data_IF_709930967613
#
_entry.id   IF_709930967613
#
_cell.length_a   1.000
_cell.length_b   1.000
_cell.length_c   1.000
_cell.angle_alpha   90.00
_cell.angle_beta   90.00
_cell.angle_gamma   90.00
#
_symmetry.space_group_name_H-M   'P 1'
#
loop_
_entity.id
_entity.type
_entity.pdbx_description
1 polymer ?
#
# COMPACT_ATOMS: atom_id res chain seq x y z
N UNK A 1 -11.71 -2.45 9.84
CA UNK A 1 -10.66 -2.98 8.95
C UNK A 1 -9.46 -2.80 9.76
N UNK A 2 -8.56 -3.26 9.74
CA UNK A 2 -6.59 -2.80 10.06
C UNK A 2 -6.70 -1.64 9.97
N UNK A 3 -5.67 -0.86 11.00
CA UNK A 3 -5.14 0.19 10.30
C UNK A 3 -3.83 0.37 9.81
N UNK A 4 -3.01 -0.63 10.37
CA UNK A 4 -1.61 -1.26 9.79
C UNK A 4 -1.99 -1.77 8.65
N UNK A 5 -0.61 -1.79 7.64
CA UNK A 5 -0.72 -3.07 6.73
C UNK A 5 0.25 -3.39 6.24
N UNK A 6 0.88 -4.29 5.68
CA UNK A 6 2.83 -4.06 5.35
C UNK A 6 2.73 -5.49 4.56
N UNK A 7 3.50 -5.90 3.77
CA UNK A 7 3.95 -6.57 2.58
C UNK A 7 4.82 -6.16 1.79
N UNK A 8 5.52 -6.96 1.07
CA UNK A 8 6.42 -6.87 0.01
C UNK A 8 5.85 -7.13 -1.82
N UNK A 9 5.25 -5.66 -2.13
CA UNK A 9 4.92 -5.28 -3.53
C UNK A 9 5.63 -5.90 -4.09
N UNK A 10 5.86 -6.07 -5.97
CA UNK A 10 6.37 -6.21 -6.88
C UNK A 10 7.35 -4.95 -7.13
N UNK A 11 8.46 -5.34 -7.58
CA UNK A 11 8.91 -4.65 -8.35
C UNK A 11 10.13 -5.16 -9.88
N UNK A 12 10.02 -4.12 -10.44
CA UNK A 12 10.25 -3.99 -12.52
C UNK A 12 11.74 -4.05 -12.37
N UNK A 13 12.66 -3.63 -11.19
CA UNK A 13 14.26 -3.50 -11.74
C UNK A 13 14.55 -3.80 -10.18
N UNK A 14 13.84 -4.39 -9.03
CA UNK A 14 14.41 -4.68 -8.24
C UNK A 14 13.95 -5.59 -7.12
N UNK A 15 14.65 -6.12 -5.96
CA UNK A 15 14.24 -7.67 -5.33
C UNK A 15 12.48 -7.75 -4.45
N UNK A 16 11.95 -6.00 -4.92
CA UNK A 16 10.54 -6.11 -3.89
C UNK A 16 10.55 -4.42 -3.27
N UNK A 17 9.23 -4.21 -2.96
CA UNK A 17 9.11 -2.92 -2.44
C UNK A 17 8.24 -3.59 -1.09
N UNK A 18 9.43 -3.54 0.26
CA UNK A 18 8.51 -3.14 1.34
C UNK A 18 7.95 -1.76 2.00
N UNK A 19 6.96 -2.59 1.62
CA UNK A 19 5.67 -1.01 2.09
C UNK A 19 4.76 -1.09 3.34
N UNK A 20 5.25 -0.29 3.97
CA UNK A 20 4.11 0.04 4.98
C UNK A 20 2.72 0.91 5.02
N UNK A 21 2.08 0.59 5.17
CA UNK A 21 0.42 1.66 5.19
C UNK A 21 0.24 1.50 6.43
N UNK A 22 -0.12 3.02 6.48
CA UNK A 22 -0.58 3.12 8.03
C UNK A 22 -2.34 4.13 7.26
N UNK A 23 -3.53 3.68 7.97
CA UNK A 23 -5.05 4.24 7.75
C UNK A 23 -4.92 5.49 9.24
N UNK A 24 -5.15 6.19 9.52
CA UNK A 24 -5.52 7.58 10.64
C UNK A 24 -6.74 7.06 10.64
N UNK A 25 -7.46 7.54 11.88
CA UNK A 25 -9.41 7.61 11.98
C UNK A 25 -9.35 8.77 11.18
N UNK A 26 -8.51 10.15 11.34
CA UNK A 26 -8.99 10.96 10.81
C UNK A 26 -9.08 11.15 9.24
N UNK A 27 -9.03 10.07 8.60
CA UNK A 27 -8.77 9.64 7.19
C UNK A 27 -7.53 10.34 6.51
N UNK A 28 -6.79 10.67 6.99
CA UNK A 28 -5.61 10.65 6.20
C UNK A 28 -4.46 9.29 6.52
N UNK A 29 -3.47 9.22 5.82
CA UNK A 29 -3.07 7.86 5.56
C UNK A 29 -1.33 8.16 5.03
N UNK A 30 -0.08 7.28 5.60
CA UNK A 30 1.20 7.73 5.48
C UNK A 30 1.71 6.07 5.30
N UNK A 31 2.41 6.14 3.95
CA UNK A 31 3.08 5.06 3.57
C UNK A 31 4.38 5.62 3.52
N UNK A 32 5.16 3.88 3.88
CA UNK A 32 6.49 4.17 3.47
C UNK A 32 6.75 2.76 2.87
N UNK A 33 7.81 3.14 1.76
CA UNK A 33 8.08 2.41 0.85
C UNK A 33 9.78 2.28 0.66
N UNK A 34 10.34 0.74 0.80
CA UNK A 34 11.61 0.72 0.38
C UNK A 34 11.97 -0.26 -0.51
N UNK A 35 12.42 -0.04 -1.45
CA UNK A 35 13.07 -0.77 -2.82
C UNK A 35 14.32 -1.54 -2.56
N UNK A 36 14.03 -2.91 -2.45
CA UNK A 36 14.90 -3.80 -1.81
C UNK A 36 16.28 -4.13 -2.86
N UNK A 37 17.41 -4.21 -2.64
CA UNK A 37 18.14 -4.38 -3.71
C UNK A 37 18.75 -3.49 -4.35
N UNK A 38 18.10 -1.72 -4.10
CA UNK A 38 18.30 -0.27 -4.66
C UNK A 38 20.04 -0.49 -4.72
N UNK A 39 20.70 -0.04 -5.75
CA UNK A 39 21.66 0.52 -6.45
C UNK A 39 21.67 1.98 -5.88
N UNK A 40 20.86 2.77 -5.44
CA UNK A 40 20.72 3.64 -5.47
C UNK A 40 19.85 4.72 -4.42
N UNK A 41 20.54 5.65 -3.85
CA UNK A 41 19.90 5.97 -2.49
C UNK A 41 19.21 7.76 -3.42
N UNK A 42 18.37 8.02 -2.55
CA UNK A 42 17.80 7.23 -1.44
C UNK A 42 16.83 5.93 -1.95
N UNK A 43 16.77 4.47 -0.99
CA UNK A 43 16.24 3.65 -1.05
C UNK A 43 14.79 3.69 -0.52
N UNK A 44 14.66 4.71 -0.10
CA UNK A 44 13.32 4.70 1.07
C UNK A 44 12.54 6.16 0.72
N UNK A 45 11.58 5.68 0.54
CA UNK A 45 10.42 6.75 0.44
C UNK A 45 9.04 7.03 1.16
N UNK A 46 8.72 7.77 1.71
CA UNK A 46 7.87 8.29 2.53
C UNK A 46 6.29 9.31 2.12
N UNK A 47 4.78 8.59 1.65
CA UNK A 47 4.16 9.51 0.83
C UNK A 47 3.14 9.18 1.83
N UNK A 48 2.08 10.28 1.89
CA UNK A 48 0.90 10.71 3.00
C UNK A 48 -0.07 11.45 2.33
N UNK A 49 -1.23 11.39 2.25
CA UNK A 49 -2.62 11.94 2.18
C UNK A 49 -3.96 11.58 2.59
N UNK A 50 -5.14 11.80 1.62
CA UNK A 50 -6.28 10.97 2.66
C UNK A 50 -6.59 9.88 1.63
N UNK A 51 -7.46 9.16 2.68
CA UNK A 51 -8.15 8.11 1.88
C UNK A 51 -9.59 8.02 2.04
N UNK A 52 -9.97 7.52 0.92
CA UNK A 52 -11.59 6.95 1.17
C UNK A 52 -12.34 5.75 0.57
N UNK A 53 -13.36 5.17 1.38
CA UNK A 53 -13.89 4.13 1.15
C UNK A 53 -14.94 4.08 1.29
N UNK A 54 -15.16 3.16 -0.37
CA UNK A 54 -16.39 2.68 -1.45
C UNK A 54 -16.83 1.85 -0.70
N UNK A 55 -18.00 1.43 -1.34
CA UNK A 55 -18.97 -0.02 -1.40
C UNK A 55 -17.48 -1.11 -1.65
N UNK A 56 -16.65 -1.24 -2.78
CA UNK A 56 -15.79 -2.07 -3.45
C UNK A 56 -14.13 -1.89 -3.60
N UNK A 57 -14.25 -0.64 -2.84
CA UNK A 57 -12.36 -0.25 -3.18
C UNK A 57 -12.02 0.98 -1.69
N UNK A 58 -11.03 0.65 -1.49
CA UNK A 58 -10.17 1.51 -0.47
C UNK A 58 -9.17 2.84 -1.87
N UNK A 59 -9.53 3.70 -1.58
CA UNK A 59 -8.60 5.12 -2.86
C UNK A 59 -8.11 5.44 -1.60
N UNK A 60 -6.32 6.02 -1.79
CA UNK A 60 -5.51 6.64 -1.11
C UNK A 60 -5.34 8.04 -2.61
N UNK A 61 -5.24 8.95 -1.85
CA UNK A 61 -4.99 9.82 -2.86
C UNK A 61 -3.63 10.72 -2.37
N UNK A 62 -2.56 10.69 -2.51
CA UNK A 62 -1.80 11.44 -1.98
C UNK A 62 -1.43 13.01 -2.52
N UNK A 63 -0.67 13.76 -1.57
CA UNK A 63 -0.33 15.37 -1.47
C UNK A 63 -0.18 15.76 -2.93
N UNK A 64 0.02 14.57 -4.06
CA UNK A 64 0.05 15.67 -5.30
C UNK A 64 -1.23 15.56 -6.02
N UNK A 65 -2.31 14.77 -5.26
CA UNK A 65 -3.57 14.31 -6.13
C UNK A 65 -3.27 13.08 -6.76
N UNK A 66 -2.40 11.89 -6.52
CA UNK A 66 -1.90 11.15 -7.37
C UNK A 66 -2.88 9.80 -6.76
N UNK A 67 -3.69 8.75 -6.99
CA UNK A 67 -4.18 8.16 -6.44
C UNK A 67 -4.08 6.58 -6.91
N UNK A 68 -3.90 6.04 -6.18
CA UNK A 68 -3.81 4.31 -5.75
C UNK A 68 -5.11 3.45 -4.91
N UNK A 69 -5.26 2.50 -5.70
CA UNK A 69 -6.52 1.69 -5.68
C UNK A 69 -6.20 0.39 -4.63
N UNK A 70 -6.83 0.20 -3.62
CA UNK A 70 -6.94 -1.51 -3.23
C UNK A 70 -8.48 -2.19 -2.98
N UNK A 71 -8.33 -3.11 -2.60
CA UNK A 71 -9.65 -3.77 -2.00
C UNK A 71 -9.46 -4.36 -1.18
N UNK A 72 -10.06 -5.02 -0.24
CA UNK A 72 -10.16 -5.81 0.85
C UNK A 72 -10.58 -7.43 0.69
N UNK A 73 -9.49 -8.49 0.93
CA UNK A 73 -9.37 -9.59 0.05
C UNK A 73 -9.15 -10.36 1.40
N UNK A 74 -9.84 -11.08 2.26
CA UNK A 74 -10.06 -11.54 3.29
C UNK A 74 -9.36 -10.76 4.36
N UNK A 75 -8.54 -11.00 5.14
CA UNK A 75 -7.38 -10.37 6.22
C UNK A 75 -6.47 -9.37 5.20
N UNK A 76 -6.22 -9.43 3.98
CA UNK A 76 -5.40 -8.72 3.34
C UNK A 76 -5.90 -7.51 2.53
N UNK A 77 -5.03 -5.97 2.47
CA UNK A 77 -5.51 -5.47 0.90
C UNK A 77 -4.89 -6.13 0.10
N UNK A 78 -5.26 -5.81 -1.46
CA UNK A 78 -4.91 -6.38 -2.92
C UNK A 78 -4.79 -5.30 -3.29
N UNK A 79 -3.57 -4.73 -4.35
CA UNK A 79 -3.43 -3.57 -4.57
C UNK A 79 -4.00 -3.61 -6.18
N UNK A 80 -4.66 -2.72 -6.54
CA UNK A 80 -5.05 -2.82 -7.95
C UNK A 80 -4.32 -1.81 -8.79
N UNK A 81 -4.68 -2.13 -10.22
CA UNK A 81 -4.40 -1.34 -11.39
C UNK A 81 -4.65 0.44 -11.07
N UNK A 82 -4.38 1.44 -12.02
CA UNK A 82 -4.49 2.57 -12.08
C UNK A 82 -6.32 3.22 -12.33
N UNK A 83 -6.86 1.86 -13.19
CA UNK A 83 -8.29 1.86 -13.06
C UNK A 83 -9.36 1.04 -12.13
N UNK A 84 -8.13 1.11 -11.09
CA UNK A 84 -9.10 0.31 -9.82
C UNK A 84 -9.76 -1.00 -10.43
N UNK A 85 -8.90 -2.02 -11.18
CA UNK A 85 -9.83 -3.08 -11.23
C UNK A 85 -7.86 -4.19 -10.70
N UNK A 86 -8.62 -5.46 -10.67
CA UNK A 86 -7.53 -6.41 -10.41
C UNK A 86 -6.55 -6.68 -11.25
N UNK A 87 -5.28 -6.57 -10.71
CA UNK A 87 -3.98 -6.67 -11.44
C UNK A 87 -4.02 -8.59 -12.10
N UNK A 88 -3.96 -8.48 -13.17
CA UNK A 88 -3.76 -9.97 -13.69
C UNK A 88 -2.24 -10.14 -13.88
N UNK A 89 -1.73 -10.70 -12.67
CA UNK A 89 -0.46 -11.29 -12.47
C UNK A 89 0.41 -12.29 -11.67
N UNK A 90 1.01 -13.05 -12.01
CA UNK A 90 1.10 -14.31 -11.16
C UNK A 90 2.49 -13.76 -9.94
N UNK A 91 2.32 -12.08 -9.70
CA UNK A 91 3.06 -11.84 -8.79
C UNK A 91 2.46 -11.53 -7.38
N UNK A 92 2.93 -11.13 -6.02
CA UNK A 92 2.15 -11.49 -5.11
C UNK A 92 1.36 -9.53 -4.85
N UNK A 93 0.37 -8.55 -4.52
CA UNK A 93 0.01 -7.65 -4.85
C UNK A 93 -0.26 -7.43 -3.52
N UNK A 94 -0.44 -8.12 -2.53
CA UNK A 94 -1.27 -8.10 -1.23
C UNK A 94 -0.35 -7.30 0.17
N UNK A 95 -1.18 -6.80 0.71
CA UNK A 95 -0.67 -5.94 2.14
C UNK A 95 -1.27 -6.58 3.50
N UNK A 96 -0.80 -7.61 4.05
CA UNK A 96 -1.18 -8.46 5.27
C UNK A 96 -1.66 -7.07 6.60
N UNK A 97 -2.06 -7.51 7.32
CA UNK A 97 -2.65 -7.02 8.37
C UNK A 97 -1.80 -6.71 9.37
N UNK A 98 -1.16 -6.25 9.82
CA UNK A 98 -0.03 -5.52 10.69
C UNK A 98 -0.76 -5.32 11.96
N UNK A 99 -1.30 -6.23 12.98
CA UNK A 99 -1.44 -5.72 14.39
C UNK A 99 -0.08 -5.26 15.12
N UNK A 100 -0.10 -4.31 15.40
CA UNK A 100 1.31 -3.78 16.54
C UNK A 100 0.63 -4.99 17.28
N UNK A 101 1.41 -5.64 17.93
CA UNK A 101 1.12 -6.14 19.46
C UNK A 101 1.50 -5.34 20.37
N UNK A 102 0.58 -4.29 20.99
CA UNK A 102 1.06 -3.34 22.23
C UNK A 102 1.24 -4.27 23.01
N UNK A 103 2.62 -4.42 23.73
CA UNK A 103 3.47 -4.71 25.03
C UNK A 103 2.76 -3.66 25.98
#
# INVERSE_FOLDING_TARGET
MPQSWRGVLPCADCEGIETSLFLEKDGTWVMNERYLGAREEPSSFASYGTWARTADKLVLTDSKGEKSYYRAKGDALEMLDREGNPIESQFNYTLEAHNPVYL
#
